data_IF_371005086074
#
_entry.id   IF_371005086074
#
_cell.length_a   1.000
_cell.length_b   1.000
_cell.length_c   1.000
_cell.angle_alpha   90.00
_cell.angle_beta   90.00
_cell.angle_gamma   90.00
#
_symmetry.space_group_name_H-M   'P 1'
#
loop_
_entity.id
_entity.type
_entity.pdbx_description
1 polymer ?
#
# COMPACT_ATOMS: atom_id res chain seq x y z
N UNK A 1 6.32 -5.32 -12.40
CA UNK A 1 6.72 -4.20 -13.20
C UNK A 1 5.38 -3.47 -13.56
N UNK A 2 3.99 -3.68 -13.20
CA UNK A 2 2.67 -3.31 -13.25
C UNK A 2 2.40 -2.09 -12.83
N UNK A 3 2.61 -2.17 -11.56
CA UNK A 3 2.04 -1.13 -10.22
C UNK A 3 2.64 0.55 -10.92
N UNK A 4 4.05 0.38 -11.44
CA UNK A 4 4.72 1.94 -11.31
C UNK A 4 3.64 2.49 -12.96
N UNK A 5 3.31 2.03 -13.45
CA UNK A 5 2.12 2.34 -14.70
C UNK A 5 1.00 3.01 -14.42
N UNK A 6 0.36 2.93 -12.93
CA UNK A 6 -0.80 2.99 -12.65
C UNK A 6 -0.95 4.09 -11.39
N UNK A 7 0.19 4.31 -10.88
CA UNK A 7 0.94 5.53 -9.67
C UNK A 7 0.60 6.77 -10.45
N UNK A 8 0.32 7.43 -10.38
CA UNK A 8 -0.27 8.67 -10.35
C UNK A 8 1.22 9.97 -10.80
N UNK A 9 1.54 10.16 -11.53
CA UNK A 9 2.57 11.08 -11.40
C UNK A 9 2.78 12.20 -9.96
N UNK A 10 3.59 12.02 -8.84
CA UNK A 10 3.26 12.71 -7.72
C UNK A 10 2.52 11.89 -6.85
N UNK A 11 2.08 10.43 -7.23
CA UNK A 11 1.37 10.12 -5.63
C UNK A 11 2.24 9.55 -5.04
N UNK A 12 1.15 10.44 -3.75
CA UNK A 12 1.89 10.36 -2.50
C UNK A 12 1.99 8.89 -1.79
N UNK A 13 2.35 8.44 -1.23
CA UNK A 13 3.27 6.87 -0.62
C UNK A 13 3.36 6.90 0.86
N UNK A 14 2.79 6.56 1.98
CA UNK A 14 3.16 6.82 3.29
C UNK A 14 2.59 5.60 3.57
N UNK A 15 3.54 5.50 4.89
CA UNK A 15 2.88 4.68 6.18
C UNK A 15 2.24 5.38 7.33
N UNK A 16 1.48 4.50 7.67
CA UNK A 16 0.13 5.39 8.35
C UNK A 16 -0.15 6.47 7.15
N UNK A 17 -0.43 7.83 8.00
CA UNK A 17 -0.88 9.05 7.36
C UNK A 17 0.41 9.67 6.36
N UNK A 18 1.55 9.61 7.34
CA UNK A 18 2.14 11.02 6.92
C UNK A 18 3.45 10.98 6.36
N UNK A 19 4.21 9.08 6.87
CA UNK A 19 5.43 9.22 7.29
C UNK A 19 5.70 8.71 5.76
N UNK A 20 6.96 9.43 4.81
CA UNK A 20 6.84 9.05 3.15
C UNK A 20 7.51 7.67 2.97
N UNK A 21 7.13 6.65 2.27
CA UNK A 21 7.44 5.20 1.58
C UNK A 21 7.72 5.35 0.14
N UNK A 22 8.83 5.23 -0.42
CA UNK A 22 9.01 5.06 -1.94
C UNK A 22 8.49 4.38 -2.19
N UNK A 23 7.76 3.43 -3.83
CA UNK A 23 7.56 2.72 -4.10
C UNK A 23 8.45 1.53 -4.12
N UNK A 24 9.89 1.59 -4.09
CA UNK A 24 10.84 0.01 -3.73
C UNK A 24 10.00 -0.47 -2.23
N UNK A 25 9.91 0.69 -1.26
CA UNK A 25 10.24 -0.02 0.08
C UNK A 25 8.47 -0.53 0.01
N UNK A 26 7.37 0.03 -0.85
CA UNK A 26 6.11 -0.31 -0.56
C UNK A 26 6.00 -2.22 -1.24
N UNK A 27 6.85 -2.24 -2.17
CA UNK A 27 6.74 -3.16 -3.32
C UNK A 27 7.78 -4.42 -2.23
N UNK A 28 8.27 -3.75 -1.51
CA UNK A 28 9.02 -4.77 -0.49
C UNK A 28 8.09 -4.91 0.58
N UNK A 29 7.40 -4.68 0.74
CA UNK A 29 6.34 -4.45 2.35
C UNK A 29 5.15 -5.32 1.44
N UNK A 30 4.65 -5.19 -0.01
CA UNK A 30 3.58 -6.21 -0.12
C UNK A 30 4.12 -7.17 -0.98
N UNK A 31 5.42 -7.29 -0.97
CA UNK A 31 6.04 -8.65 -2.01
C UNK A 31 5.43 -9.81 -1.74
N UNK A 32 5.25 -10.54 -0.62
CA UNK A 32 4.74 -11.69 0.19
C UNK A 32 3.44 -11.75 0.85
N UNK A 33 3.17 -10.38 1.15
CA UNK A 33 1.78 -10.30 1.42
C UNK A 33 0.52 -10.96 0.74
N UNK A 34 -0.29 -11.76 1.52
CA UNK A 34 -1.71 -12.13 0.55
C UNK A 34 -2.43 -10.89 1.21
N UNK A 35 -3.91 -10.95 0.18
CA UNK A 35 -4.89 -9.83 0.44
C UNK A 35 -6.05 -10.72 0.56
N UNK A 36 -6.71 -10.96 1.61
CA UNK A 36 -7.94 -11.24 2.02
C UNK A 36 -9.12 -11.10 2.24
N UNK A 37 -9.12 -9.44 2.18
CA UNK A 37 -9.88 -9.16 1.76
C UNK A 37 -9.95 -7.65 1.32
N UNK A 38 -10.66 -7.21 0.01
CA UNK A 38 -11.00 -6.32 -0.33
C UNK A 38 -12.36 -5.35 -0.54
N UNK A 39 -12.12 -3.84 0.16
CA UNK A 39 -13.54 -3.00 -0.03
C UNK A 39 -13.54 -1.55 -1.46
N UNK A 40 -14.36 -1.66 -1.97
CA UNK A 40 -13.94 -0.63 -3.30
C UNK A 40 -15.07 0.32 -3.17
N UNK A 41 -15.72 1.82 -2.81
CA UNK A 41 -16.37 2.53 -2.17
C UNK A 41 -16.41 3.92 -3.06
N UNK A 42 -16.53 4.34 -3.90
CA UNK A 42 -16.07 5.33 -4.93
C UNK A 42 -14.76 5.51 -5.27
N UNK A 43 -14.32 6.26 -4.58
CA UNK A 43 -12.31 6.80 -5.18
C UNK A 43 -11.33 5.89 -4.03
N UNK A 44 -12.30 4.88 -2.87
CA UNK A 44 -11.05 4.83 -2.14
C UNK A 44 -11.49 3.02 -2.47
N UNK A 45 -9.96 2.29 -2.37
CA UNK A 45 -10.31 0.86 -2.22
C UNK A 45 -9.14 0.80 -0.93
N UNK A 46 -9.88 -0.74 -0.47
CA UNK A 46 -9.02 -0.44 1.19
C UNK A 46 -8.98 -2.18 0.85
N UNK A 47 -7.47 -2.74 1.50
CA UNK A 47 -7.22 -3.78 1.25
C UNK A 47 -7.17 -5.19 2.53
N UNK A 48 -7.57 -6.02 3.35
CA UNK A 48 -6.57 -6.03 4.28
C UNK A 48 -5.82 -6.85 3.77
N UNK A 49 -4.41 -6.76 4.32
CA UNK A 49 -3.17 -7.94 3.93
C UNK A 49 -2.51 -8.61 5.11
N UNK A 50 -1.91 -9.47 4.76
CA UNK A 50 -1.52 -10.49 5.54
C UNK A 50 0.02 -11.13 5.26
N UNK A 51 0.79 -10.91 6.18
CA UNK A 51 2.29 -11.52 5.64
C UNK A 51 2.69 -13.03 6.33
N UNK A 52 3.53 -13.59 5.32
CA UNK A 52 3.78 -15.18 6.29
C UNK A 52 4.14 -15.25 7.44
N UNK A 53 4.40 -14.16 7.82
CA UNK A 53 4.95 -14.19 9.41
C UNK A 53 3.90 -13.61 10.41
N UNK A 54 2.87 -13.88 10.04
CA UNK A 54 1.68 -13.66 10.83
C UNK A 54 1.21 -12.23 10.91
N UNK A 55 1.91 -11.01 10.43
CA UNK A 55 1.70 -9.86 10.52
C UNK A 55 0.79 -9.10 10.13
N UNK A 56 -0.26 -8.05 10.63
CA UNK A 56 -1.44 -8.12 9.63
C UNK A 56 -1.45 -6.49 9.09
N UNK A 57 -2.10 -6.12 8.20
CA UNK A 57 -2.16 -4.94 7.50
C UNK A 57 -3.00 -4.39 6.85
N UNK A 58 -3.04 -2.80 6.86
CA UNK A 58 -4.75 -2.21 5.73
C UNK A 58 -3.77 -1.41 4.91
N UNK A 59 -4.09 -1.71 3.20
CA UNK A 59 -3.86 -0.59 2.51
C UNK A 59 -4.65 0.08 2.16
N UNK A 60 -4.70 1.50 2.13
CA UNK A 60 -5.76 2.37 1.47
C UNK A 60 -5.13 2.78 0.39
N UNK A 61 -5.91 2.66 -1.21
CA UNK A 61 -5.56 3.31 -1.82
C UNK A 61 -6.68 4.33 -2.35
N UNK A 62 -6.52 5.45 -3.13
CA UNK A 62 -7.53 6.87 -3.60
C UNK A 62 -7.17 6.45 -4.76
N UNK A 63 -7.79 6.26 -5.43
CA UNK A 63 -7.86 6.54 -7.02
C UNK A 63 -8.42 7.71 -7.91
N UNK A 64 -8.07 8.05 -8.94
CA UNK A 64 -8.75 8.76 -9.48
C UNK A 64 -9.92 8.22 -11.39
N UNK A 65 -10.00 8.82 -11.76
CA UNK A 65 -11.17 7.64 -12.85
C UNK A 65 -10.78 8.52 -14.16
N UNK A 66 -10.36 9.34 -14.36
CA UNK A 66 -9.87 10.11 -15.74
C UNK A 66 -8.22 10.83 -15.61
N UNK A 67 -7.37 10.41 -16.13
CA UNK A 67 -6.95 8.83 -16.14
C UNK A 67 -7.42 8.07 -14.72
N UNK A 68 -7.36 6.48 -14.95
CA UNK A 68 -7.23 5.95 -13.85
C UNK A 68 -5.99 5.62 -13.66
N UNK A 69 -5.59 6.44 -12.19
CA UNK A 69 -4.37 6.41 -11.71
C UNK A 69 -4.68 6.23 -10.00
N UNK A 70 -3.54 5.74 -9.47
CA UNK A 70 -3.57 5.86 -8.07
C UNK A 70 -3.22 7.23 -7.43
N UNK A 71 -3.66 7.94 -7.13
CA UNK A 71 -3.26 9.21 -6.82
C UNK A 71 -2.30 9.32 -5.23
N UNK A 72 -2.64 8.30 -4.08
CA UNK A 72 -2.48 8.06 -2.60
C UNK A 72 -2.48 6.79 -2.41
N UNK A 73 -1.29 6.04 -1.54
CA UNK A 73 -1.24 5.05 -0.89
C UNK A 73 -1.00 4.76 0.68
N UNK A 74 -1.99 4.39 1.08
CA UNK A 74 -1.30 4.18 2.41
C UNK A 74 -1.25 3.27 3.31
N UNK A 75 -0.28 2.66 3.60
CA UNK A 75 -0.07 1.52 4.05
C UNK A 75 0.29 1.27 5.75
N UNK A 76 -1.01 0.64 6.82
CA UNK A 76 -1.36 0.87 7.52
C UNK A 76 -0.42 -1.14 8.22
N UNK A 77 0.55 -0.65 8.97
CA UNK A 77 0.54 -2.09 8.88
C UNK A 77 0.75 -2.46 10.39
N UNK A 78 0.31 -3.74 11.18
CA UNK A 78 0.40 -3.64 12.86
C UNK A 78 1.58 -4.06 12.55
N UNK A 79 1.82 -4.11 14.20
CA UNK A 79 3.32 -4.22 14.68
C UNK A 79 4.56 -5.13 14.14
N UNK A 80 5.53 -5.20 13.26
CA UNK A 80 6.49 -5.92 12.14
C UNK A 80 6.49 -5.66 10.84
N UNK A 81 5.57 -5.21 10.23
CA UNK A 81 5.33 -5.33 8.79
C UNK A 81 6.19 -3.98 8.13
N UNK A 82 6.62 -3.21 8.91
CA UNK A 82 7.57 -2.06 8.98
C UNK A 82 9.37 -2.49 9.35
N UNK A 83 9.23 -2.82 10.12
CA UNK A 83 10.26 -3.40 11.19
C UNK A 83 11.37 -3.87 10.34
N UNK A 84 11.42 -2.80 9.48
CA UNK A 84 13.33 -2.78 9.59
C UNK A 84 14.20 -2.92 10.08
N UNK A 85 14.45 -4.58 10.41
CA UNK A 85 16.01 -4.58 11.45
C UNK A 85 17.21 -3.35 10.37
N UNK A 86 17.23 -2.86 11.61
CA UNK A 86 18.80 -2.36 11.59
C UNK A 86 19.38 -3.37 12.04
N UNK A 87 19.95 -4.26 11.10
CA UNK A 87 21.13 -4.73 11.08
C UNK A 87 22.21 -3.72 10.60
#
# INVERSE_FOLDING_TARGET
MAVRRRLGRGARITVGENRPLSGAELLRALGDVRCDKLIAAGRHVVAAIDSPTGEHGVVIADVENRPFAITRVRLFPSLGLTRSDRG
#
